data_IF_675965091762
#
_entry.id   IF_675965091762
#
_cell.length_a   1.000
_cell.length_b   1.000
_cell.length_c   1.000
_cell.angle_alpha   90.00
_cell.angle_beta   90.00
_cell.angle_gamma   90.00
#
_symmetry.space_group_name_H-M   'P 1'
#
loop_
_entity.id
_entity.type
_entity.pdbx_description
1 polymer ?
#
# COMPACT_ATOMS: atom_id res chain seq x y z
N UNK A 1 -29.68 25.40 37.78
CA UNK A 1 -30.37 24.72 37.33
C UNK A 1 -31.21 24.54 35.59
N UNK A 2 -30.35 23.95 35.10
CA UNK A 2 -31.17 22.80 34.77
C UNK A 2 -32.14 22.75 34.39
N UNK A 3 -31.76 22.00 32.95
CA UNK A 3 -32.57 21.35 31.72
C UNK A 3 -33.80 22.43 30.73
N UNK A 4 -33.29 21.82 29.54
CA UNK A 4 -34.24 21.19 28.57
C UNK A 4 -35.97 22.15 27.83
N UNK A 5 -35.95 22.74 26.88
CA UNK A 5 -36.24 21.88 25.93
C UNK A 5 -35.77 23.00 24.29
N UNK A 6 -35.47 22.56 22.71
CA UNK A 6 -35.61 22.92 21.80
C UNK A 6 -34.05 22.36 21.48
N UNK A 7 -33.59 21.84 21.39
CA UNK A 7 -33.98 20.61 19.94
C UNK A 7 -34.08 21.27 18.90
N UNK A 8 -32.84 22.18 17.78
CA UNK A 8 -32.64 20.59 16.34
C UNK A 8 -30.94 21.42 16.17
N UNK A 9 -30.43 19.65 15.31
CA UNK A 9 -29.22 20.34 14.25
C UNK A 9 -28.23 20.56 14.75
N UNK A 10 -27.44 19.40 15.08
CA UNK A 10 -26.16 18.67 14.39
C UNK A 10 -25.33 17.46 15.08
N UNK A 11 -26.32 16.88 14.49
CA UNK A 11 -25.14 15.15 14.74
C UNK A 11 -24.41 14.77 13.60
N UNK A 12 -23.21 15.35 13.53
CA UNK A 12 -22.33 14.59 12.80
C UNK A 12 -22.25 13.18 13.02
N UNK A 13 -22.84 12.85 11.97
CA UNK A 13 -22.48 11.12 11.63
C UNK A 13 -21.06 11.03 11.35
N UNK A 14 -20.41 10.66 12.46
CA UNK A 14 -18.85 9.98 12.24
C UNK A 14 -18.94 9.36 10.32
N UNK A 15 -18.36 9.68 9.47
CA UNK A 15 -18.14 9.27 7.83
C UNK A 15 -17.55 7.78 8.52
N UNK A 16 -17.90 7.24 8.09
CA UNK A 16 -17.80 6.06 7.89
C UNK A 16 -16.43 5.77 7.46
N UNK A 17 -14.92 4.85 7.73
CA UNK A 17 -14.01 5.03 7.00
C UNK A 17 -14.39 3.96 5.69
N UNK A 18 -14.02 4.49 4.52
CA UNK A 18 -14.27 4.37 3.03
C UNK A 18 -14.39 2.21 3.29
N UNK A 19 -15.36 1.91 2.16
CA UNK A 19 -15.25 0.55 2.35
C UNK A 19 -13.89 -0.01 2.05
N UNK A 20 -13.28 -0.82 2.73
CA UNK A 20 -11.54 -0.95 2.34
C UNK A 20 -11.90 -2.16 1.48
N UNK A 21 -10.91 -1.21 0.29
CA UNK A 21 -10.76 -1.65 -1.07
C UNK A 21 -9.42 -2.36 -1.36
N UNK A 22 -9.31 -3.61 0.09
CA UNK A 22 -7.99 -4.36 0.34
C UNK A 22 -8.94 -5.67 -0.71
N UNK A 23 -8.25 -6.27 -1.61
CA UNK A 23 -8.79 -7.71 -2.07
C UNK A 23 -8.82 -8.48 -1.27
N UNK A 24 -7.49 -9.04 0.02
CA UNK A 24 -7.69 -9.56 0.79
C UNK A 24 -8.24 -9.75 2.00
N UNK A 25 -9.24 -8.85 2.22
CA UNK A 25 -9.99 -8.65 3.59
C UNK A 25 -11.46 -9.59 3.15
N UNK A 26 -11.59 -9.98 1.96
CA UNK A 26 -13.03 -10.46 1.65
C UNK A 26 -12.85 -11.99 1.90
N UNK A 27 -13.14 -12.93 2.57
CA UNK A 27 -13.25 -14.68 2.66
C UNK A 27 -13.72 -14.75 1.49
N UNK A 28 -12.79 -15.87 0.75
CA UNK A 28 -12.65 -16.28 -0.38
C UNK A 28 -13.89 -17.10 -0.21
N UNK A 29 -14.79 -17.36 -1.19
CA UNK A 29 -15.94 -18.54 -1.01
C UNK A 29 -14.81 -19.81 -1.48
N UNK A 30 -15.27 -20.72 -0.73
CA UNK A 30 -14.52 -21.99 -0.53
C UNK A 30 -14.80 -22.77 -1.73
N UNK A 31 -14.60 -23.73 -2.55
CA UNK A 31 -14.61 -24.29 -3.83
C UNK A 31 -16.13 -25.01 -3.04
N UNK A 32 -17.01 -24.44 -3.85
CA UNK A 32 -18.84 -25.10 -4.04
C UNK A 32 -18.21 -26.58 -4.59
N UNK A 33 -18.40 -27.44 -3.55
CA UNK A 33 -18.81 -28.82 -3.91
C UNK A 33 -20.25 -28.66 -3.74
N UNK A 34 -21.07 -29.13 -4.70
CA UNK A 34 -22.92 -29.47 -4.44
C UNK A 34 -23.48 -29.40 -3.12
N UNK A 35 -24.57 -29.20 -2.63
CA UNK A 35 -25.29 -29.36 -1.81
C UNK A 35 -25.88 -30.83 -1.56
N UNK A 36 -26.09 -31.29 0.11
CA UNK A 36 -26.78 -32.12 0.13
C UNK A 36 -27.40 -32.29 1.71
N UNK A 37 -28.44 -31.33 2.05
CA UNK A 37 -28.92 -30.80 3.03
C UNK A 37 -29.49 -32.02 3.67
N UNK A 38 -29.63 -31.65 6.02
CA UNK A 38 -29.66 -32.00 6.70
C UNK A 38 -29.72 -31.13 7.80
N UNK A 39 -30.57 -31.02 8.48
CA UNK A 39 -31.27 -30.12 9.47
C UNK A 39 -30.66 -29.33 10.56
N UNK A 40 -30.94 -28.26 11.17
CA UNK A 40 -30.13 -27.05 11.96
C UNK A 40 -29.72 -28.05 13.41
N UNK A 41 -28.81 -27.59 14.16
CA UNK A 41 -28.79 -27.71 15.52
C UNK A 41 -27.75 -26.16 15.68
N UNK A 42 -27.75 -26.14 17.29
CA UNK A 42 -27.40 -24.50 17.70
C UNK A 42 -25.88 -24.78 18.20
N UNK A 43 -24.82 -23.97 18.26
CA UNK A 43 -23.64 -23.55 18.79
C UNK A 43 -22.46 -24.22 18.71
N UNK A 44 -21.45 -23.84 18.72
CA UNK A 44 -19.89 -24.42 19.16
C UNK A 44 -19.13 -24.85 17.71
N UNK A 45 -18.62 -24.39 17.14
CA UNK A 45 -17.93 -24.97 15.78
C UNK A 45 -16.43 -25.16 16.16
N UNK A 46 -15.76 -25.94 16.45
CA UNK A 46 -14.19 -26.34 16.21
C UNK A 46 -13.95 -26.53 15.14
N UNK A 47 -12.57 -25.34 15.24
CA UNK A 47 -11.83 -25.57 13.66
C UNK A 47 -12.35 -27.01 12.77
N UNK A 48 -12.46 -27.09 11.47
CA UNK A 48 -12.98 -28.38 10.53
C UNK A 48 -11.02 -28.80 10.72
N UNK A 49 -11.07 -30.42 10.68
CA UNK A 49 -10.22 -31.12 10.77
C UNK A 49 -9.81 -30.76 9.52
N UNK A 50 -8.38 -30.66 9.30
CA UNK A 50 -8.18 -31.24 7.73
C UNK A 50 -7.91 -32.74 6.99
N UNK A 51 -8.85 -32.60 6.33
CA UNK A 51 -9.19 -34.12 5.68
C UNK A 51 -8.00 -34.72 5.09
N UNK A 52 -8.00 -36.12 5.47
CA UNK A 52 -6.96 -37.12 5.83
C UNK A 52 -6.26 -36.61 4.05
N UNK A 53 -5.01 -36.59 3.74
CA UNK A 53 -4.24 -36.52 2.52
C UNK A 53 -4.63 -38.06 1.58
N UNK A 54 -5.80 -37.35 0.63
CA UNK A 54 -6.16 -38.11 -0.43
C UNK A 54 -4.75 -38.56 -1.31
N UNK A 55 -4.44 -39.71 -1.57
CA UNK A 55 -3.11 -39.95 -2.41
C UNK A 55 -3.11 -39.35 -3.94
N UNK A 56 -4.49 -39.14 -4.30
CA UNK A 56 -4.17 -38.42 -5.45
C UNK A 56 -4.13 -36.60 -5.32
N UNK A 57 -4.61 -36.32 -4.34
CA UNK A 57 -4.44 -34.87 -4.00
C UNK A 57 -2.81 -34.22 -4.81
N UNK A 58 -2.62 -33.34 -5.57
CA UNK A 58 -1.66 -32.77 -6.10
C UNK A 58 -0.68 -33.26 -6.79
N UNK A 59 -1.06 -35.14 -7.09
CA UNK A 59 -0.04 -35.65 -8.24
C UNK A 59 0.00 -35.11 -9.23
N UNK A 60 -1.00 -34.43 -10.10
CA UNK A 60 -0.82 -34.27 -11.50
C UNK A 60 0.03 -32.45 -11.11
N UNK A 61 -0.75 -31.25 -10.28
CA UNK A 61 -0.02 -30.47 -10.09
C UNK A 61 1.68 -30.44 -9.79
N UNK A 62 1.90 -31.97 -8.96
CA UNK A 62 3.46 -32.10 -8.67
C UNK A 62 4.29 -32.59 -10.27
N UNK A 63 3.36 -33.37 -11.27
CA UNK A 63 4.16 -33.43 -12.37
C UNK A 63 4.66 -31.70 -13.64
N UNK A 64 3.46 -30.88 -13.00
CA UNK A 64 3.81 -30.12 -13.57
C UNK A 64 4.99 -28.61 -13.26
N UNK A 65 5.10 -29.01 -11.67
CA UNK A 65 6.04 -28.19 -11.21
C UNK A 65 7.22 -27.46 -11.66
N UNK A 66 7.99 -29.03 -12.31
CA UNK A 66 9.37 -28.49 -13.19
C UNK A 66 9.09 -27.47 -14.34
N UNK A 67 7.75 -27.31 -14.45
CA UNK A 67 7.60 -26.18 -15.89
C UNK A 67 7.29 -24.98 -15.15
N UNK A 68 6.90 -24.96 -14.03
CA UNK A 68 6.18 -23.79 -13.40
C UNK A 68 7.02 -22.58 -13.36
N UNK A 69 8.63 -22.41 -13.98
CA UNK A 69 9.20 -21.34 -14.15
C UNK A 69 8.87 -20.65 -14.86
N UNK A 70 8.31 -21.42 -16.69
CA UNK A 70 7.77 -20.15 -17.33
C UNK A 70 6.41 -19.23 -17.10
N UNK A 71 5.47 -20.20 -15.74
CA UNK A 71 4.63 -18.99 -15.53
C UNK A 71 4.78 -18.07 -14.61
N UNK A 72 6.16 -18.44 -13.45
CA UNK A 72 6.64 -17.14 -13.03
C UNK A 72 7.93 -15.86 -13.73
N UNK A 73 8.21 -16.52 -14.73
CA UNK A 73 9.13 -15.75 -15.64
C UNK A 73 8.17 -14.70 -16.39
N UNK A 74 6.68 -15.45 -16.90
CA UNK A 74 5.74 -14.70 -17.08
C UNK A 74 5.31 -13.54 -16.36
N UNK A 75 4.66 -13.93 -15.24
CA UNK A 75 4.38 -13.07 -13.70
C UNK A 75 5.16 -12.34 -13.77
N UNK A 76 6.57 -11.82 -13.55
CA UNK A 76 7.55 -10.94 -13.40
C UNK A 76 7.57 -10.21 -14.39
N UNK A 77 7.89 -10.21 -16.03
CA UNK A 77 7.05 -9.73 -16.77
C UNK A 77 6.11 -8.80 -16.98
N UNK A 78 5.17 -9.35 -16.76
CA UNK A 78 3.95 -8.55 -16.64
C UNK A 78 3.30 -7.76 -15.56
N UNK A 79 4.11 -7.95 -14.19
CA UNK A 79 4.55 -6.61 -13.22
C UNK A 79 5.47 -5.87 -13.26
N UNK A 80 6.50 -6.45 -14.09
CA UNK A 80 7.40 -4.84 -14.98
C UNK A 80 6.59 -4.27 -15.62
N UNK A 81 6.18 -4.45 -16.56
CA UNK A 81 5.12 -3.92 -17.49
C UNK A 81 3.70 -3.03 -17.16
N UNK A 82 3.58 -3.58 -16.02
CA UNK A 82 2.20 -3.26 -14.74
C UNK A 82 2.73 -1.64 -14.57
N UNK A 83 4.08 -1.79 -13.54
CA UNK A 83 4.75 -0.68 -13.24
C UNK A 83 5.23 0.49 -13.81
N UNK A 84 5.93 -0.16 -15.07
CA UNK A 84 6.35 0.56 -16.08
C UNK A 84 5.24 1.37 -16.05
N UNK A 85 3.73 0.72 -16.67
CA UNK A 85 2.48 1.66 -16.92
C UNK A 85 2.12 2.67 -15.97
N UNK A 86 2.04 2.12 -14.48
CA UNK A 86 1.61 3.19 -13.51
C UNK A 86 2.47 4.37 -13.63
N UNK A 87 3.80 4.50 -13.52
CA UNK A 87 4.86 5.22 -13.84
C UNK A 87 4.97 5.95 -14.68
N UNK A 88 4.10 5.75 -16.12
CA UNK A 88 3.57 6.54 -17.00
C UNK A 88 2.56 7.22 -16.62
N UNK A 89 1.60 6.38 -16.40
CA UNK A 89 0.57 7.08 -15.80
C UNK A 89 0.32 7.92 -15.02
N UNK A 90 1.16 8.06 -14.23
CA UNK A 90 1.51 8.84 -13.20
C UNK A 90 2.01 10.59 -13.63
N UNK A 91 3.26 9.86 -14.50
CA UNK A 91 3.64 10.99 -14.84
C UNK A 91 2.32 12.07 -15.94
N UNK A 92 1.52 11.75 -16.62
CA UNK A 92 0.60 12.06 -17.42
C UNK A 92 -0.36 12.47 -17.00
N UNK A 93 -0.86 12.17 -15.74
CA UNK A 93 -2.20 12.82 -15.20
C UNK A 93 -1.38 13.74 -14.44
N UNK A 94 -0.45 13.88 -14.14
CA UNK A 94 0.20 15.42 -12.92
C UNK A 94 0.46 14.91 -11.53
N UNK A 95 0.17 15.97 -11.03
CA UNK A 95 0.36 15.92 -9.14
C UNK A 95 -1.50 15.84 -8.71
N UNK A 96 -1.88 15.40 -8.12
CA UNK A 96 -3.69 15.63 -7.68
C UNK A 96 -3.53 16.72 -7.59
N UNK A 97 -4.54 17.11 -8.39
CA UNK A 97 -5.33 18.24 -8.33
C UNK A 97 -6.06 19.06 -7.15
N UNK A 98 -6.14 19.81 -6.68
CA UNK A 98 -5.87 20.45 -4.99
C UNK A 98 -8.15 20.36 -4.78
N UNK A 99 -8.43 20.47 -6.13
CA UNK A 99 -9.88 21.03 -6.40
C UNK A 99 -11.02 19.65 -5.91
N UNK A 100 -10.54 18.55 -5.23
CA UNK A 100 -11.42 17.76 -5.27
C UNK A 100 -11.17 17.40 -3.27
N UNK A 101 -12.27 17.38 -3.15
CA UNK A 101 -12.15 16.42 -1.36
C UNK A 101 -11.17 15.55 -0.64
N UNK A 102 -10.55 14.82 -2.22
CA UNK A 102 -9.98 13.89 -2.20
C UNK A 102 -8.09 14.37 -1.87
N UNK A 103 -8.20 14.97 -0.98
CA UNK A 103 -6.81 15.88 -1.27
C UNK A 103 -6.15 14.47 -0.07
N UNK A 104 -5.53 13.80 0.10
CA UNK A 104 -4.89 12.43 0.83
C UNK A 104 -5.75 11.28 -0.04
N UNK A 105 -6.49 11.39 -0.91
CA UNK A 105 -7.05 9.70 -1.54
C UNK A 105 -5.84 8.70 -1.64
N UNK A 106 -5.72 7.60 -1.44
CA UNK A 106 -4.97 6.12 -1.92
C UNK A 106 -4.95 6.35 -3.54
N UNK A 107 -3.74 6.07 -4.00
CA UNK A 107 -3.34 6.34 -5.28
C UNK A 107 -4.06 5.08 -6.17
N UNK A 108 -4.60 5.01 -7.23
CA UNK A 108 -5.32 3.71 -7.91
C UNK A 108 -4.39 3.07 -7.88
N UNK A 109 -3.39 3.00 -9.10
CA UNK A 109 -2.40 2.20 -9.05
C UNK A 109 -1.88 1.05 -7.72
N UNK A 110 -1.80 1.30 -6.58
CA UNK A 110 -1.78 0.45 -5.85
C UNK A 110 -3.08 -0.61 -5.40
N UNK A 111 -4.38 -0.02 -6.10
CA UNK A 111 -5.35 -1.11 -5.64
C UNK A 111 -5.60 -2.20 -6.69
N UNK A 112 -4.96 -1.74 -8.23
CA UNK A 112 -4.73 -2.47 -9.46
C UNK A 112 -3.72 -3.19 -8.87
N UNK A 113 -2.46 -2.92 -8.46
CA UNK A 113 -1.31 -3.93 -8.21
C UNK A 113 -2.12 -5.23 -7.16
N UNK A 114 -2.48 -4.66 -6.33
CA UNK A 114 -2.80 -5.69 -4.98
C UNK A 114 -3.98 -6.80 -5.89
N UNK A 115 -5.09 -6.24 -6.59
CA UNK A 115 -5.93 -7.11 -6.96
C UNK A 115 -5.20 -7.87 -7.66
N UNK A 116 -4.12 -7.68 -8.89
CA UNK A 116 -3.45 -8.34 -9.71
C UNK A 116 -2.51 -9.45 -8.44
N UNK A 117 -1.79 -9.24 -7.18
CA UNK A 117 -1.37 -10.03 -6.66
C UNK A 117 -2.55 -11.13 -6.15
N UNK A 118 -3.31 -10.82 -5.89
CA UNK A 118 -4.41 -11.36 -5.47
C UNK A 118 -4.75 -12.67 -6.90
N UNK A 119 -5.09 -12.47 -8.13
CA UNK A 119 -5.16 -12.80 -9.04
C UNK A 119 -4.27 -14.01 -9.22
N UNK A 120 -2.90 -13.56 -9.57
CA UNK A 120 -1.48 -14.43 -9.40
C UNK A 120 -1.09 -15.71 -8.06
N UNK A 121 -1.84 -14.69 -7.16
CA UNK A 121 -1.78 -15.83 -5.76
C UNK A 121 -2.35 -16.86 -5.97
N UNK A 122 -4.04 -16.86 -6.29
CA UNK A 122 -4.91 -17.53 -6.39
C UNK A 122 -4.45 -18.55 -7.73
N UNK A 123 -4.73 -17.93 -9.24
CA UNK A 123 -4.04 -18.99 -9.83
C UNK A 123 -2.78 -20.22 -9.55
N UNK A 124 -1.78 -19.51 -8.78
CA UNK A 124 -0.30 -20.50 -8.25
C UNK A 124 -1.20 -21.16 -6.99
N UNK A 125 -2.08 -21.35 -6.09
CA UNK A 125 -2.12 -21.91 -5.16
C UNK A 125 -3.20 -23.11 -6.39
N UNK A 126 -4.10 -23.24 -7.55
CA UNK A 126 -4.37 -24.11 -7.92
C UNK A 126 -3.20 -24.73 -8.93
N UNK A 127 -2.40 -24.53 -8.98
CA UNK A 127 -1.25 -25.12 -10.05
C UNK A 127 -0.35 -25.86 -9.02
N UNK A 128 0.14 -25.07 -7.76
CA UNK A 128 1.43 -25.87 -6.94
C UNK A 128 1.22 -24.72 -5.68
N UNK A 129 1.14 -25.78 -4.27
CA UNK A 129 1.83 -25.00 -3.08
C UNK A 129 2.70 -25.28 -2.48
N UNK A 130 4.02 -25.25 -3.18
CA UNK A 130 5.02 -25.38 -3.15
C UNK A 130 6.36 -24.73 -3.49
N UNK A 131 7.49 -24.84 -4.20
CA UNK A 131 9.06 -23.88 -4.48
C UNK A 131 7.76 -23.01 -5.50
N UNK A 132 7.09 -23.26 -6.06
CA UNK A 132 6.70 -22.13 -7.43
C UNK A 132 5.94 -21.29 -6.36
N UNK A 133 5.21 -21.65 -5.65
CA UNK A 133 4.61 -20.46 -4.65
C UNK A 133 6.07 -19.33 -3.59
N UNK A 134 6.62 -19.63 -3.59
CA UNK A 134 7.89 -18.90 -2.85
C UNK A 134 8.69 -18.44 -3.82
N UNK A 135 8.75 -18.95 -5.55
CA UNK A 135 8.99 -17.76 -6.55
C UNK A 135 8.08 -16.62 -6.44
N UNK A 136 7.05 -16.72 -6.85
CA UNK A 136 6.33 -16.15 -7.03
C UNK A 136 6.13 -14.99 -5.74
N UNK A 137 6.06 -15.63 -4.58
CA UNK A 137 6.37 -14.21 -3.34
C UNK A 137 7.45 -13.53 -3.98
N UNK A 138 8.62 -14.43 -4.17
CA UNK A 138 9.91 -13.34 -4.46
C UNK A 138 8.99 -12.17 -5.65
N UNK A 139 8.91 -12.81 -6.40
CA UNK A 139 8.59 -11.34 -7.22
C UNK A 139 7.77 -10.61 -6.68
N UNK A 140 7.12 -10.82 -5.94
CA UNK A 140 5.37 -9.73 -5.49
C UNK A 140 6.39 -9.28 -4.51
N UNK A 141 7.49 -9.10 -3.55
CA UNK A 141 8.88 -8.72 -3.23
C UNK A 141 9.20 -8.21 -3.86
N UNK A 142 9.69 -7.87 -4.62
CA UNK A 142 10.26 -7.10 -5.67
C UNK A 142 9.67 -5.73 -6.48
N UNK A 143 8.41 -6.44 -6.84
CA UNK A 143 7.31 -5.23 -7.39
C UNK A 143 7.12 -4.45 -6.05
N UNK A 144 6.88 -4.67 -4.93
CA UNK A 144 6.26 -4.00 -4.25
C UNK A 144 7.47 -3.20 -3.34
N UNK A 145 8.86 -3.56 -3.76
CA UNK A 145 10.11 -2.01 -3.49
C UNK A 145 10.05 -1.68 -4.78
N UNK A 146 9.90 -2.22 -5.53
CA UNK A 146 9.90 -1.41 -7.12
C UNK A 146 8.86 0.25 -7.45
N UNK A 147 7.48 -0.38 -7.30
CA UNK A 147 6.24 0.81 -6.30
C UNK A 147 6.78 1.35 -5.94
N UNK A 148 7.35 1.16 -4.25
CA UNK A 148 7.40 1.99 -3.38
C UNK A 148 8.66 3.15 -4.07
N UNK A 149 9.54 2.63 -4.40
CA UNK A 149 11.20 3.47 -5.16
C UNK A 149 10.33 4.02 -6.44
N UNK A 150 9.75 3.72 -7.24
CA UNK A 150 9.31 4.47 -8.94
C UNK A 150 8.50 5.42 -8.62
N UNK A 151 7.43 5.01 -7.76
CA UNK A 151 5.96 5.29 -7.88
C UNK A 151 6.14 6.26 -6.45
N UNK A 152 6.29 5.94 -5.32
CA UNK A 152 6.11 7.07 -3.74
C UNK A 152 7.72 7.67 -3.37
N UNK A 153 8.34 7.35 -3.27
CA UNK A 153 9.80 7.97 -2.77
C UNK A 153 10.34 8.54 -3.90
N UNK A 154 9.99 8.14 -5.22
CA UNK A 154 10.90 9.04 -6.40
C UNK A 154 9.90 10.32 -6.97
N UNK A 155 8.93 10.36 -6.31
CA UNK A 155 7.26 11.30 -6.50
C UNK A 155 7.81 12.26 -5.44
N UNK A 156 8.40 11.85 -3.57
CA UNK A 156 8.42 12.98 -3.11
C UNK A 156 9.12 14.32 -3.06
N UNK A 157 8.82 15.59 -2.98
CA UNK A 157 9.86 16.32 -2.96
C UNK A 157 10.89 16.19 -1.85
N UNK A 158 12.56 16.45 -3.15
CA UNK A 158 13.34 16.21 -2.04
C UNK A 158 13.57 17.70 -1.48
N UNK A 159 13.30 17.56 -0.05
CA UNK A 159 14.03 18.48 1.04
C UNK A 159 15.09 18.78 0.50
N UNK A 160 15.85 20.25 0.04
CA UNK A 160 16.94 20.78 -0.24
C UNK A 160 17.48 21.17 0.63
N UNK A 161 18.05 20.33 1.43
CA UNK A 161 19.03 20.22 2.89
C UNK A 161 20.63 19.40 2.57
N UNK A 162 21.28 19.71 1.40
CA UNK A 162 22.39 19.39 0.54
C UNK A 162 22.49 17.76 -0.58
N UNK A 163 22.24 18.30 -1.59
CA UNK A 163 23.70 17.88 -2.45
C UNK A 163 23.68 18.53 -3.59
N UNK A 164 24.80 19.01 -4.41
CA UNK A 164 26.04 19.90 -5.33
C UNK A 164 25.18 19.52 -6.51
N UNK A 165 24.55 20.30 -7.01
CA UNK A 165 24.18 20.58 -9.01
C UNK A 165 24.26 22.87 -8.38
N UNK A 166 25.53 22.67 -7.95
CA UNK A 166 25.87 24.48 -8.46
C UNK A 166 25.42 24.58 -10.55
N UNK A 167 24.18 24.96 -10.81
CA UNK A 167 23.75 26.08 -12.01
C UNK A 167 24.57 27.00 -11.40
N UNK A 168 25.13 27.77 -12.54
CA UNK A 168 25.78 29.41 -12.58
C UNK A 168 24.60 30.32 -12.30
N UNK A 169 23.69 29.91 -12.45
CA UNK A 169 22.54 30.77 -12.14
C UNK A 169 21.71 30.84 -11.07
N UNK A 170 22.18 30.23 -10.04
CA UNK A 170 21.46 30.30 -8.48
C UNK A 170 22.58 31.53 -7.92
N UNK A 171 23.97 31.42 -8.40
CA UNK A 171 24.78 32.47 -7.28
C UNK A 171 24.21 33.76 -8.28
N UNK A 172 23.44 34.44 -8.85
CA UNK A 172 23.22 35.82 -8.75
C UNK A 172 21.87 36.00 -8.82
N UNK A 173 21.66 35.05 -7.95
CA UNK A 173 19.99 35.43 -7.02
C UNK A 173 20.39 35.93 -5.38
N UNK A 174 21.50 36.08 -4.83
CA UNK A 174 21.65 36.11 -3.68
C UNK A 174 21.12 38.19 -3.25
N UNK A 175 19.91 38.07 -3.02
CA UNK A 175 18.92 39.00 -2.15
C UNK A 175 18.26 38.39 -1.77
N UNK A 176 18.10 38.34 -0.14
CA UNK A 176 17.03 38.32 1.13
C UNK A 176 16.76 37.58 0.87
N UNK A 177 16.38 36.43 1.74
CA UNK A 177 15.61 35.69 2.64
C UNK A 177 16.22 34.03 2.61
N UNK A 178 15.97 33.18 3.66
CA UNK A 178 16.17 31.47 3.31
C UNK A 178 15.21 31.49 3.04
N UNK A 179 14.65 30.72 1.85
CA UNK A 179 13.43 30.37 1.15
C UNK A 179 13.77 28.91 1.67
N UNK A 180 13.30 28.66 3.31
CA UNK A 180 12.22 27.18 3.65
C UNK A 180 11.50 27.03 2.38
N UNK A 181 11.91 25.78 1.72
CA UNK A 181 10.61 25.67 0.68
C UNK A 181 9.30 25.56 1.17
N UNK A 182 8.30 26.62 1.35
CA UNK A 182 7.12 26.49 1.13
C UNK A 182 6.47 25.73 0.14
N UNK A 183 5.51 24.40 0.30
CA UNK A 183 5.25 23.23 -0.12
C UNK A 183 4.18 24.43 -0.83
N UNK A 184 3.82 24.18 -1.95
CA UNK A 184 2.67 24.59 -3.14
C UNK A 184 1.12 23.52 -2.57
N UNK A 185 0.54 23.78 -2.58
CA UNK A 185 -0.79 23.29 -2.00
C UNK A 185 -1.36 21.98 -2.77
N UNK A 186 -0.56 22.38 -3.98
CA UNK A 186 -0.41 20.34 -5.02
C UNK A 186 0.98 19.55 -4.16
N UNK A 187 1.95 20.03 -4.16
CA UNK A 187 3.07 19.28 -3.54
C UNK A 187 2.48 18.63 -2.19
N UNK A 188 1.71 19.65 -1.12
CA UNK A 188 1.24 18.54 -0.25
C UNK A 188 -0.13 17.93 -0.38
N UNK A 189 -0.92 18.25 -1.32
CA UNK A 189 -1.73 17.53 -1.69
C UNK A 189 -1.12 15.87 -1.92
N UNK A 190 -0.27 15.72 -3.55
CA UNK A 190 0.64 14.85 -3.25
C UNK A 190 1.56 14.05 -2.29
N UNK A 191 2.32 14.78 -1.25
CA UNK A 191 2.68 14.18 0.10
C UNK A 191 1.73 13.48 0.70
N UNK A 192 0.61 14.36 1.37
CA UNK A 192 -0.46 13.36 1.58
C UNK A 192 -0.74 11.89 0.79
N UNK A 193 -1.47 12.54 -0.61
CA UNK A 193 -1.81 11.26 -1.25
C UNK A 193 -0.75 10.27 -1.34
N UNK A 194 0.82 10.41 -1.55
CA UNK A 194 1.64 9.17 -1.08
C UNK A 194 1.77 8.73 0.49
N UNK A 195 1.35 9.17 1.38
CA UNK A 195 1.26 8.94 2.67
C UNK A 195 0.41 8.06 2.44
N UNK A 196 -0.95 8.08 2.48
CA UNK A 196 -2.16 7.27 2.61
C UNK A 196 -2.13 6.51 1.81
N UNK A 197 -1.41 6.45 0.24
CA UNK A 197 -0.86 5.08 -0.42
C UNK A 197 -0.19 4.17 0.11
N UNK A 198 0.60 4.71 0.54
CA UNK A 198 1.97 3.96 1.13
C UNK A 198 1.21 3.10 2.80
N UNK A 199 0.21 3.95 3.68
CA UNK A 199 -0.08 3.27 4.89
C UNK A 199 -1.05 2.33 4.10
N UNK A 200 -1.48 2.34 2.92
CA UNK A 200 -2.49 1.40 2.50
C UNK A 200 -1.76 -0.03 1.90
N UNK A 201 -0.87 0.34 1.75
CA UNK A 201 0.73 -0.82 0.70
C UNK A 201 0.97 -1.39 2.07
N UNK A 202 1.16 -0.93 3.47
CA UNK A 202 2.07 -1.09 4.15
C UNK A 202 0.52 -2.58 4.98
N UNK A 203 -0.30 -1.86 5.16
CA UNK A 203 -1.43 -3.11 5.50
C UNK A 203 -2.13 -4.16 4.53
N UNK A 204 -1.74 -3.73 3.38
CA UNK A 204 -2.28 -4.91 2.81
C UNK A 204 -1.21 -5.51 2.44
N UNK A 205 -0.08 -5.09 2.65
CA UNK A 205 1.29 -6.12 2.13
C UNK A 205 1.27 -7.08 3.48
N UNK A 206 1.10 -6.82 4.68
CA UNK A 206 0.29 -7.71 5.59
C UNK A 206 -0.53 -8.62 5.50
N UNK A 207 -1.90 -8.27 5.12
CA UNK A 207 -2.85 -9.35 4.46
C UNK A 207 -2.21 -10.24 3.74
N UNK A 208 -0.82 -9.92 2.56
CA UNK A 208 -1.22 -10.48 1.79
C UNK A 208 -0.13 -11.80 2.25
N UNK A 209 0.92 -11.47 3.07
CA UNK A 209 1.82 -12.09 3.66
C UNK A 209 0.85 -13.33 4.30
N UNK A 210 -0.07 -12.81 5.43
CA UNK A 210 -1.06 -14.04 5.92
C UNK A 210 -1.66 -15.02 5.19
N UNK A 211 -1.62 -14.66 3.93
CA UNK A 211 -2.89 -15.08 2.48
C UNK A 211 -2.00 -15.90 1.73
N UNK A 212 -0.86 -15.83 1.60
CA UNK A 212 0.17 -16.71 1.30
C UNK A 212 0.84 -17.54 2.18
N UNK A 213 0.84 -17.37 3.36
CA UNK A 213 1.08 -18.55 4.33
C UNK A 213 -0.01 -19.30 4.52
N UNK A 214 -1.41 -18.80 4.57
CA UNK A 214 -2.59 -20.29 4.13
C UNK A 214 -3.01 -20.96 3.01
N UNK A 215 -1.83 -20.69 2.00
CA UNK A 215 -1.67 -21.08 0.50
C UNK A 215 -0.93 -21.87 0.45
N UNK A 216 0.30 -21.86 0.95
CA UNK A 216 1.97 -22.60 1.22
C UNK A 216 1.56 -23.85 1.72
N UNK A 217 2.66 -24.68 1.46
CA UNK A 217 2.83 -26.22 2.04
C UNK A 217 3.07 -25.94 3.96
N UNK A 218 3.33 -26.66 4.77
CA UNK A 218 3.23 -25.93 6.20
C UNK A 218 4.96 -25.99 6.13
N UNK A 219 5.58 -26.72 5.23
CA UNK A 219 7.13 -26.77 5.60
C UNK A 219 7.88 -25.44 5.28
N UNK A 220 7.36 -24.61 4.21
CA UNK A 220 7.83 -23.40 3.49
C UNK A 220 7.05 -22.25 4.13
N UNK A 221 6.39 -22.81 4.72
CA UNK A 221 5.88 -21.11 5.40
C UNK A 221 6.51 -20.06 5.89
N UNK A 222 7.81 -20.41 6.55
CA UNK A 222 8.85 -19.62 7.47
C UNK A 222 9.86 -19.12 6.41
N UNK A 223 9.43 -19.77 4.86
CA UNK A 223 10.46 -19.03 3.87
C UNK A 223 9.30 -17.84 3.40
N UNK A 224 8.11 -17.41 3.84
CA UNK A 224 7.51 -16.17 3.38
C UNK A 224 7.75 -14.97 4.57
N UNK A 225 8.06 -14.74 3.85
CA UNK A 225 8.29 -12.81 4.80
C UNK A 225 8.22 -11.35 3.78
N UNK A 226 7.75 -10.83 4.46
CA UNK A 226 7.02 -9.41 3.58
C UNK A 226 7.50 -8.43 4.50
N UNK A 227 8.43 -8.50 5.28
CA UNK A 227 8.92 -7.92 6.42
C UNK A 227 9.51 -6.28 5.69
N UNK A 228 10.14 -7.20 4.81
CA UNK A 228 11.21 -5.68 4.43
C UNK A 228 10.90 -4.85 3.30
N UNK A 229 9.41 -5.70 2.79
CA UNK A 229 8.52 -4.86 2.07
C UNK A 229 7.84 -3.72 2.76
N UNK A 230 7.36 -4.02 4.03
CA UNK A 230 6.32 -3.24 5.11
C UNK A 230 7.32 -2.02 5.86
N UNK A 231 8.62 -2.34 5.92
CA UNK A 231 9.85 -1.92 6.50
C UNK A 231 9.57 -0.77 5.79
N UNK A 232 10.59 -1.16 3.96
CA UNK A 232 9.78 -0.22 3.15
C UNK A 232 9.10 1.14 2.75
N UNK A 233 8.06 0.34 3.32
CA UNK A 233 6.93 1.27 2.77
C UNK A 233 6.63 2.42 4.39
N UNK A 234 6.70 1.60 5.30
CA UNK A 234 7.03 2.44 6.27
C UNK A 234 8.35 3.71 6.55
N UNK A 235 8.86 3.68 5.70
CA UNK A 235 9.99 4.62 5.25
C UNK A 235 9.69 5.76 4.50
N UNK A 236 8.53 5.23 4.00
CA UNK A 236 8.02 5.98 2.72
C UNK A 236 7.06 6.97 3.93
N UNK A 237 6.23 6.27 4.40
CA UNK A 237 5.26 7.34 5.32
C UNK A 237 6.23 7.85 6.25
N UNK A 238 7.35 7.49 7.20
CA UNK A 238 8.10 8.37 7.91
C UNK A 238 8.74 9.60 6.95
N UNK A 239 8.71 9.47 5.78
CA UNK A 239 9.49 10.73 4.73
C UNK A 239 8.11 11.72 4.56
N UNK A 240 7.32 11.40 4.22
CA UNK A 240 6.31 11.82 4.23
C UNK A 240 5.59 12.68 5.23
N UNK A 241 5.56 12.28 6.36
CA UNK A 241 5.44 12.87 7.80
C UNK A 241 6.59 13.86 7.98
N UNK A 242 7.81 13.68 8.00
CA UNK A 242 8.92 14.87 8.21
C UNK A 242 8.54 15.74 7.03
N UNK A 243 8.24 15.61 6.01
CA UNK A 243 7.93 16.62 4.97
C UNK A 243 6.93 17.21 5.14
N UNK A 244 6.02 17.07 5.83
CA UNK A 244 4.66 17.94 6.11
C UNK A 244 4.84 18.16 7.79
N UNK A 245 6.15 18.13 8.77
CA UNK A 245 5.90 18.94 9.95
C UNK A 245 6.72 20.12 9.35
N UNK A 246 8.31 19.77 8.59
CA UNK A 246 9.03 20.44 7.86
C UNK A 246 7.90 21.74 6.88
N UNK A 247 7.08 21.89 6.46
CA UNK A 247 5.69 22.96 6.10
C UNK A 247 5.76 23.64 7.33
N UNK A 248 5.10 22.86 7.67
CA UNK A 248 4.59 23.21 9.34
C UNK A 248 5.21 24.58 10.08
N UNK A 249 6.53 23.67 10.12
CA UNK A 249 7.56 24.03 11.01
C UNK A 249 8.06 25.33 10.49
N UNK A 250 7.85 25.41 9.25
CA UNK A 250 8.42 26.85 8.17
C UNK A 250 7.16 27.85 8.05
N UNK A 251 6.21 27.53 8.10
CA UNK A 251 5.04 28.12 8.25
C UNK A 251 4.71 28.64 9.88
N UNK A 252 5.26 28.38 10.88
CA UNK A 252 5.33 28.89 12.20
C UNK A 252 6.37 29.79 12.40
N UNK A 253 7.52 29.73 11.77
CA UNK A 253 8.85 30.28 11.89
C UNK A 253 8.71 31.68 11.84
N UNK A 254 7.97 32.53 10.69
CA UNK A 254 8.10 34.18 11.10
C UNK A 254 6.87 34.61 11.41
N UNK A 255 6.15 33.67 12.17
CA UNK A 255 5.35 34.58 13.28
C UNK A 255 5.96 34.55 14.90
N UNK A 256 6.37 33.05 15.17
CA UNK A 256 7.08 33.03 16.81
C UNK A 256 8.44 33.65 16.29
N UNK A 257 9.20 34.46 15.31
CA UNK A 257 9.87 35.23 14.99
C UNK A 257 9.78 36.54 15.45
N UNK A 258 8.58 37.20 14.61
CA UNK A 258 7.90 38.18 15.35
C UNK A 258 7.96 38.21 17.02
N UNK A 259 7.06 37.68 17.29
CA UNK A 259 7.00 37.31 18.67
C UNK A 259 8.33 37.29 19.91
N UNK A 260 8.81 36.58 19.29
CA UNK A 260 10.09 36.96 19.95
C UNK A 260 10.81 38.51 19.78
N UNK A 261 11.22 38.66 19.22
CA UNK A 261 11.33 40.08 19.05
C UNK A 261 10.41 41.36 19.73
N UNK A 262 9.17 41.48 20.43
CA UNK A 262 8.57 42.21 20.97
C UNK A 262 9.33 41.50 22.34
N UNK A 263 9.92 42.27 22.48
CA UNK A 263 10.56 42.55 24.24
C UNK A 263 10.22 43.92 25.13
N UNK A 264 9.37 43.76 25.46
CA UNK A 264 9.02 44.85 26.31
C UNK A 264 10.08 45.73 26.59
#
# INVERSE_FOLDING_TARGET
NTYLFLVSSSQKKLESPPPSTNPFLEDEPAPELEELATEKGDLDQPKKPKAPDNPFHGIVSKCFEPHLYVYIESQDKNLGELIDRFVADFKAQGPPKPNTDEGGAVLPSCADLFVYYKKCMVQCSQLSTGEPMIALTTIFQKYLREYAWKILSGNLPKTTSSSGGLTISSLLKEKEGSEVAKFTLEELCLICSILSTAEYCLATTQQLEEKLKEKVDVSLIERINLTGEMDTFSTVISSSIQLLVQDLDAACDPALTAMSKVRF
#
